data_IF_565636181567
#
_entry.id   IF_565636181567
#
_cell.length_a   1.000
_cell.length_b   1.000
_cell.length_c   1.000
_cell.angle_alpha   90.00
_cell.angle_beta   90.00
_cell.angle_gamma   90.00
#
_symmetry.space_group_name_H-M   'P 1'
#
loop_
_entity.id
_entity.type
_entity.pdbx_description
1 polymer ?
#
# COMPACT_ATOMS: atom_id res chain seq x y z
N UNK A 1 1.60 11.50 8.02
CA UNK A 1 1.31 12.14 7.29
C UNK A 1 1.12 12.18 5.97
N UNK A 2 0.06 12.21 5.46
CA UNK A 2 -0.88 11.27 4.34
C UNK A 2 -0.17 11.92 2.86
N UNK A 3 0.61 12.76 2.96
CA UNK A 3 1.55 13.60 1.76
C UNK A 3 3.01 12.66 1.86
N UNK A 4 3.54 11.79 2.85
CA UNK A 4 4.51 11.24 2.35
C UNK A 4 4.26 9.89 1.91
N UNK A 5 3.22 9.22 2.16
CA UNK A 5 2.29 8.30 1.76
C UNK A 5 2.27 8.69 -0.10
N UNK A 6 1.41 9.30 0.06
CA UNK A 6 1.53 9.58 -1.72
C UNK A 6 2.68 10.02 -2.18
N UNK A 7 3.41 10.51 -1.98
CA UNK A 7 4.87 10.63 -2.42
C UNK A 7 5.34 9.19 -2.64
N UNK A 8 5.61 8.30 -1.59
CA UNK A 8 6.18 7.28 -1.72
C UNK A 8 5.33 6.15 -3.04
N UNK A 9 3.90 5.86 -2.95
CA UNK A 9 3.01 5.51 -4.16
C UNK A 9 3.58 6.06 -5.60
N UNK A 10 3.63 7.31 -5.45
CA UNK A 10 4.00 7.89 -6.86
C UNK A 10 5.11 7.22 -7.37
N UNK A 11 6.37 7.29 -6.74
CA UNK A 11 7.60 6.37 -6.90
C UNK A 11 7.47 5.00 -7.29
N UNK A 12 6.34 4.16 -7.15
CA UNK A 12 6.23 2.74 -7.08
C UNK A 12 5.99 2.44 -8.81
N UNK A 13 6.57 1.56 -8.70
CA UNK A 13 6.22 0.87 -10.69
C UNK A 13 5.81 -0.38 -10.16
N UNK A 14 4.96 -0.80 -11.14
CA UNK A 14 4.27 -2.35 -11.36
C UNK A 14 5.46 -2.69 -11.26
N UNK A 15 5.36 -4.13 -10.59
CA UNK A 15 6.30 -5.22 -10.47
C UNK A 15 7.84 -5.05 -9.35
N UNK A 16 7.49 -4.06 -8.60
CA UNK A 16 8.53 -3.68 -7.29
C UNK A 16 8.10 -4.02 -6.37
N UNK A 17 9.02 -4.64 -5.60
CA UNK A 17 9.01 -5.88 -4.35
C UNK A 17 9.04 -4.63 -3.74
N UNK A 18 7.57 -4.49 -2.18
CA UNK A 18 7.29 -3.96 -1.34
C UNK A 18 7.24 -4.30 -0.34
N UNK A 19 7.08 -3.90 0.92
CA UNK A 19 6.34 -4.01 2.58
C UNK A 19 5.29 -2.52 2.73
N UNK A 20 4.10 -3.21 2.84
CA UNK A 20 3.27 -2.36 2.88
C UNK A 20 2.84 -2.87 4.51
N UNK A 21 2.49 -1.74 5.67
CA UNK A 21 1.91 -2.04 6.65
C UNK A 21 0.96 -0.91 6.73
N UNK A 22 0.08 -1.89 6.94
CA UNK A 22 -1.50 -0.87 6.83
C UNK A 22 -2.54 -1.21 7.96
N UNK A 23 -3.40 -0.81 8.01
CA UNK A 23 -4.85 -1.00 9.13
C UNK A 23 -5.65 -1.22 8.29
N UNK A 24 -6.10 -2.43 9.36
CA UNK A 24 -7.62 -2.73 8.62
C UNK A 24 -8.75 -3.20 9.62
N UNK A 25 -9.64 -2.35 9.36
CA UNK A 25 -10.76 -2.19 10.77
C UNK A 25 -11.23 -3.73 11.03
N UNK A 26 -10.62 -4.48 10.64
CA UNK A 26 -11.35 -5.86 11.19
C UNK A 26 -10.24 -6.84 12.14
N UNK A 27 -9.02 -5.40 11.92
CA UNK A 27 -7.96 -6.36 12.50
C UNK A 27 -7.56 -5.47 13.84
N UNK A 28 -7.01 -5.90 14.92
CA UNK A 28 -6.75 -5.40 16.12
C UNK A 28 -5.26 -4.83 16.14
N UNK A 29 -4.40 -5.33 15.06
CA UNK A 29 -3.09 -4.98 15.01
C UNK A 29 -2.83 -4.60 13.29
N UNK A 30 -1.79 -3.74 13.16
CA UNK A 30 -1.44 -3.58 11.66
C UNK A 30 -0.87 -4.82 11.19
N UNK A 31 -1.73 -4.88 9.57
CA UNK A 31 -0.71 -5.92 9.07
C UNK A 31 0.15 -5.58 8.51
N UNK A 32 0.88 -6.21 7.68
CA UNK A 32 2.01 -6.74 6.58
C UNK A 32 1.81 -7.34 5.74
N UNK A 33 2.26 -6.61 4.56
CA UNK A 33 1.74 -8.05 3.08
C UNK A 33 3.35 -7.13 2.63
N UNK A 34 4.54 -8.44 2.17
CA UNK A 34 5.41 -8.16 0.87
C UNK A 34 5.12 -8.69 0.04
N UNK A 35 5.47 -7.98 -1.16
CA UNK A 35 5.24 -8.52 -2.67
C UNK A 35 5.45 -7.83 -3.87
N UNK A 36 4.72 -7.89 -5.08
CA UNK A 36 5.57 -6.98 -6.22
C UNK A 36 3.91 -6.57 -6.43
N UNK A 37 4.10 -5.11 -6.51
CA UNK A 37 3.15 -3.77 -6.55
C UNK A 37 2.34 -4.50 -8.10
N UNK A 38 1.26 -5.02 -7.67
CA UNK A 38 -0.10 -5.40 -9.23
C UNK A 38 -0.82 -4.51 -9.62
N UNK A 39 -0.52 -3.27 -8.74
CA UNK A 39 -1.16 -2.34 -9.96
C UNK A 39 -1.15 -1.12 -8.68
N UNK A 40 -1.39 0.20 -9.33
CA UNK A 40 -1.66 1.16 -8.48
C UNK A 40 -3.15 1.96 -8.99
N UNK A 41 -4.00 2.44 -8.74
CA UNK A 41 -5.38 2.66 -8.93
C UNK A 41 -5.25 3.90 -8.23
N UNK A 42 -5.17 5.27 -8.85
CA UNK A 42 -4.94 6.13 -8.15
C UNK A 42 -6.34 7.39 -8.57
N UNK A 43 -7.18 6.91 -9.33
CA UNK A 43 -9.05 7.37 -9.06
C UNK A 43 -9.41 6.86 -7.78
N UNK A 44 -9.21 5.10 -7.45
CA UNK A 44 -10.36 4.80 -6.35
C UNK A 44 -8.98 4.57 -5.26
N UNK A 45 -7.82 4.99 -5.65
CA UNK A 45 -6.65 5.08 -4.09
C UNK A 45 -6.79 3.85 -3.92
N UNK A 46 -6.42 2.67 -4.83
CA UNK A 46 -6.29 1.66 -4.10
C UNK A 46 -4.99 1.39 -5.01
N UNK A 47 -4.20 0.58 -3.56
CA UNK A 47 -2.68 0.09 -4.18
C UNK A 47 -3.21 -1.69 -3.72
N UNK A 48 -2.70 -2.45 -5.24
CA UNK A 48 -2.65 -3.92 -5.26
C UNK A 48 -1.41 -4.14 -5.22
N UNK A 49 -1.28 -5.13 -4.01
CA UNK A 49 -0.31 -5.90 -3.38
C UNK A 49 -0.44 -7.74 -3.54
N UNK A 50 0.53 -8.19 -4.46
CA UNK A 50 0.15 -9.65 -4.49
C UNK A 50 -1.37 -9.67 -5.02
N UNK A 51 -1.76 -10.56 -4.00
CA UNK A 51 -4.01 -10.20 -4.45
C UNK A 51 -4.52 -9.71 -3.35
N UNK A 52 -3.86 -8.93 -2.41
CA UNK A 52 -4.30 -8.18 -1.53
C UNK A 52 -4.40 -6.13 -2.07
N UNK A 53 -5.69 -5.72 -2.36
CA UNK A 53 -5.95 -4.60 -2.18
C UNK A 53 -5.97 -3.66 -0.85
N UNK A 54 -5.11 -2.48 -0.88
CA UNK A 54 -4.85 -1.70 0.35
C UNK A 54 -5.41 -0.56 -0.36
N UNK A 55 -6.54 -0.21 0.50
CA UNK A 55 -6.99 1.42 0.33
C UNK A 55 -5.71 2.39 0.95
N UNK A 56 -5.77 3.75 0.23
CA UNK A 56 -4.32 4.73 0.47
C UNK A 56 -4.57 5.04 1.99
N UNK A 57 -5.55 5.34 2.30
CA UNK A 57 -6.11 5.70 3.55
C UNK A 57 -5.79 4.92 4.82
N UNK A 58 -5.56 3.39 4.55
CA UNK A 58 -4.91 2.33 5.30
C UNK A 58 -3.62 2.34 5.76
N UNK A 59 -3.38 2.80 4.76
CA UNK A 59 -1.32 2.46 4.48
C UNK A 59 -0.51 3.52 5.27
N UNK A 60 0.06 2.47 6.17
CA UNK A 60 0.89 3.59 7.35
C UNK A 60 2.19 3.60 7.10
N UNK A 61 2.53 2.99 6.06
CA UNK A 61 4.25 2.65 6.08
C UNK A 61 4.31 1.85 4.99
N UNK A 62 5.51 2.46 3.74
CA UNK A 62 5.43 1.61 2.58
C UNK A 62 7.46 1.66 3.02
N UNK A 63 8.04 0.37 3.18
CA UNK A 63 9.26 -0.12 2.77
C UNK A 63 9.22 -0.49 1.22
N UNK A 64 10.55 -0.11 0.80
CA UNK A 64 11.51 -0.45 -0.64
C UNK A 64 11.95 -1.43 -0.19
#
# INVERSE_FOLDING_TARGET
MKDRIAQMISQLHMGQQITVVFDCSFAEERLRVTGTVASIDTYWKVLQVKNMAIDFSEICEIIL
#
